data_IF_951103644139
#
_entry.id   IF_951103644139
#
_cell.length_a   1.000
_cell.length_b   1.000
_cell.length_c   1.000
_cell.angle_alpha   90.00
_cell.angle_beta   90.00
_cell.angle_gamma   90.00
#
_symmetry.space_group_name_H-M   'P 1'
#
loop_
_entity.id
_entity.type
_entity.pdbx_description
1 polymer ?
#
# COMPACT_ATOMS: atom_id res chain seq x y z
N UNK A 1 -0.69 -14.86 10.15
CA UNK A 1 -1.56 -14.46 9.56
C UNK A 1 -1.10 -13.26 9.24
N UNK A 2 -2.11 -13.19 7.87
CA UNK A 2 -1.94 -11.50 7.25
C UNK A 2 -3.01 -10.79 7.92
N UNK A 3 -2.51 -9.33 8.40
CA UNK A 3 -3.56 -8.46 8.20
C UNK A 3 -3.99 -7.69 7.21
N UNK A 4 -5.67 -7.21 7.21
CA UNK A 4 -5.82 -6.15 6.32
C UNK A 4 -6.44 -5.20 7.60
N UNK A 5 -6.16 -3.92 7.12
CA UNK A 5 -5.90 -2.61 7.91
C UNK A 5 -8.12 -2.65 7.54
N UNK A 6 -8.67 -2.34 8.15
CA UNK A 6 -10.20 -2.48 8.33
C UNK A 6 -10.53 -1.14 8.75
N UNK A 7 -10.69 -0.02 8.39
CA UNK A 7 -10.62 1.05 9.08
C UNK A 7 -11.65 2.17 8.23
N UNK A 8 -11.27 1.93 6.87
CA UNK A 8 -12.03 2.48 5.19
C UNK A 8 -11.37 2.20 4.43
N UNK A 9 -11.94 2.63 3.14
CA UNK A 9 -11.77 1.84 1.88
C UNK A 9 -11.67 0.52 1.33
N UNK A 10 -11.16 -0.15 0.36
CA UNK A 10 -11.50 -1.07 -0.19
C UNK A 10 -10.94 -2.86 0.45
N UNK A 11 -10.57 -2.21 1.77
CA UNK A 11 -9.64 -3.48 2.58
C UNK A 11 -10.73 -5.16 2.35
N UNK A 12 -12.20 -4.96 1.84
CA UNK A 12 -12.81 -6.27 1.25
C UNK A 12 -12.19 -7.00 -0.24
N UNK A 13 -12.09 -6.42 -0.48
CA UNK A 13 -11.30 -6.75 -1.82
C UNK A 13 -9.94 -7.18 -1.52
N UNK A 14 -9.42 -6.67 -0.65
CA UNK A 14 -7.81 -7.25 -0.21
C UNK A 14 -8.22 -8.17 0.73
N UNK A 15 -9.05 -8.75 1.23
CA UNK A 15 -9.67 -10.05 1.70
C UNK A 15 -10.17 -10.83 1.11
N UNK A 16 -11.02 -10.34 -0.14
CA UNK A 16 -11.31 -11.64 -1.34
C UNK A 16 -9.73 -12.25 -1.62
N UNK A 17 -9.14 -10.89 -1.99
CA UNK A 17 -7.63 -11.77 -2.93
C UNK A 17 -6.68 -13.02 -1.61
N UNK A 18 -7.09 -12.49 -0.84
CA UNK A 18 -6.33 -13.84 0.60
C UNK A 18 -7.29 -14.83 0.56
N UNK A 19 -8.31 -14.94 0.03
CA UNK A 19 -9.01 -16.13 0.23
C UNK A 19 -8.81 -16.68 -0.94
N UNK A 20 -8.89 -16.11 -1.90
CA UNK A 20 -8.32 -16.52 -3.31
C UNK A 20 -7.17 -17.57 -3.08
N UNK A 21 -5.81 -17.29 -2.58
CA UNK A 21 -4.83 -17.35 -1.98
C UNK A 21 -4.78 -18.25 -1.18
N UNK A 22 -5.91 -18.73 -0.60
CA UNK A 22 -5.59 -19.62 0.58
C UNK A 22 -5.21 -19.04 1.65
N UNK A 23 -5.01 -17.62 2.33
CA UNK A 23 -4.21 -17.18 3.08
C UNK A 23 -4.98 -16.82 4.37
N UNK A 24 -4.34 -17.86 5.37
CA UNK A 24 -4.86 -17.12 6.66
C UNK A 24 -5.15 -15.53 7.32
N UNK A 25 -5.87 -15.02 7.01
CA UNK A 25 -5.95 -13.50 7.35
C UNK A 25 -6.96 -12.95 8.21
N UNK A 26 -6.79 -11.56 9.15
CA UNK A 26 -7.98 -11.09 9.94
C UNK A 26 -8.17 -9.79 9.73
N UNK A 27 -9.16 -8.94 10.17
CA UNK A 27 -9.34 -7.38 10.07
C UNK A 27 -8.54 -6.72 11.34
N UNK A 28 -7.45 -5.50 10.58
CA UNK A 28 -7.13 -5.01 11.64
C UNK A 28 -8.27 -3.44 12.13
N UNK A 29 -8.53 -3.46 13.01
CA UNK A 29 -9.28 -2.33 13.68
C UNK A 29 -9.20 -1.63 14.91
N UNK A 30 -7.66 -2.62 15.74
CA UNK A 30 -7.46 -1.64 17.15
C UNK A 30 -6.24 -2.70 17.15
N UNK A 31 -5.52 -2.06 18.01
CA UNK A 31 -4.03 -2.38 18.33
C UNK A 31 -3.89 -3.70 18.46
N UNK A 32 -4.47 -4.53 19.36
CA UNK A 32 -4.24 -5.86 19.77
C UNK A 32 -4.07 -6.62 18.50
N UNK A 33 -5.05 -6.66 17.31
CA UNK A 33 -5.02 -7.49 15.98
C UNK A 33 -3.88 -7.69 15.93
N UNK A 34 -3.05 -6.26 16.04
CA UNK A 34 -1.88 -6.60 15.42
C UNK A 34 -0.95 -7.54 16.07
N UNK A 35 -1.13 -7.64 17.23
CA UNK A 35 -0.56 -8.78 17.63
C UNK A 35 -0.49 -10.48 17.05
N UNK A 36 -1.29 -10.76 16.49
CA UNK A 36 -2.20 -12.04 15.85
C UNK A 36 -1.36 -12.03 14.27
N UNK A 37 -0.34 -10.93 14.12
CA UNK A 37 -0.39 -10.98 12.53
C UNK A 37 1.47 -10.66 12.61
N UNK A 38 2.03 -11.52 11.40
CA UNK A 38 3.34 -10.94 10.63
C UNK A 38 3.17 -10.50 9.64
N UNK A 39 2.53 -9.96 8.85
CA UNK A 39 2.31 -9.04 7.70
C UNK A 39 0.75 -7.90 8.03
N UNK A 40 1.17 -6.94 7.23
CA UNK A 40 -0.05 -6.18 7.43
C UNK A 40 -0.16 -5.23 5.80
N UNK A 41 -1.64 -5.74 5.25
CA UNK A 41 -2.30 -4.55 3.99
C UNK A 41 -2.45 -3.38 4.45
N UNK A 42 -2.43 -1.95 4.15
CA UNK A 42 -3.00 -1.07 3.90
C UNK A 42 -3.99 -0.42 3.00
N UNK A 43 -5.31 -0.92 2.85
CA UNK A 43 -5.90 -0.54 1.72
C UNK A 43 -6.02 0.85 0.88
N UNK A 44 -5.93 0.85 -0.46
CA UNK A 44 -6.54 2.29 -0.92
C UNK A 44 -7.84 2.62 -0.25
N UNK A 45 -8.28 3.86 -0.58
CA UNK A 45 -9.21 4.72 0.09
C UNK A 45 -9.13 6.58 -0.64
N UNK A 46 -9.62 7.16 0.78
CA UNK A 46 -9.48 8.27 1.50
C UNK A 46 -8.50 8.81 2.38
N UNK A 47 -7.60 9.43 1.90
CA UNK A 47 -5.97 9.53 2.72
C UNK A 47 -6.30 10.17 3.84
N UNK A 48 -6.71 11.12 3.66
CA UNK A 48 -7.22 11.71 5.16
C UNK A 48 -8.04 11.22 5.94
N UNK A 49 -9.19 10.51 5.38
CA UNK A 49 -9.89 9.92 6.22
C UNK A 49 -9.34 8.83 7.26
N UNK A 50 -7.93 8.12 6.24
CA UNK A 50 -7.62 7.26 6.96
C UNK A 50 -6.47 7.42 7.93
N UNK A 51 -6.59 8.66 7.82
CA UNK A 51 -4.94 9.49 8.81
C UNK A 51 -5.71 9.98 9.89
N UNK A 52 -6.68 10.39 10.02
CA UNK A 52 -7.62 10.79 10.98
C UNK A 52 -8.38 9.55 11.86
N UNK A 53 -8.45 8.36 10.94
CA UNK A 53 -9.35 7.17 12.09
C UNK A 53 -8.45 6.39 12.34
N UNK A 54 -6.53 5.94 12.19
CA UNK A 54 -5.74 6.10 12.61
C UNK A 54 -5.14 6.68 13.97
N UNK A 55 -5.18 7.97 14.21
CA UNK A 55 -5.41 8.80 15.19
C UNK A 55 -6.49 8.36 15.75
N UNK A 56 -7.86 8.46 15.66
CA UNK A 56 -9.11 7.86 16.24
C UNK A 56 -9.08 6.87 17.55
N UNK A 57 -8.43 6.16 16.60
CA UNK A 57 -8.45 4.31 16.61
C UNK A 57 -7.41 4.28 17.69
N UNK A 58 -6.19 5.33 17.56
CA UNK A 58 -4.64 5.31 19.16
C UNK A 58 -4.10 4.10 18.10
N UNK A 59 -3.93 3.77 16.51
CA UNK A 59 -3.10 2.91 15.65
C UNK A 59 -2.05 3.52 15.36
N UNK A 60 -1.51 4.71 15.78
CA UNK A 60 -0.80 5.18 14.80
C UNK A 60 0.90 4.85 15.03
N UNK A 61 1.26 4.66 16.92
CA UNK A 61 2.09 4.48 17.08
C UNK A 61 2.28 2.88 17.06
N UNK A 62 1.36 2.26 16.97
CA UNK A 62 1.01 0.93 17.31
C UNK A 62 2.05 0.43 15.48
N UNK A 63 1.39 1.12 14.65
CA UNK A 63 1.88 0.73 12.86
C UNK A 63 2.56 0.71 12.94
N UNK A 64 3.51 1.81 13.27
CA UNK A 64 4.92 2.19 13.25
C UNK A 64 5.94 1.32 14.04
N UNK A 65 5.62 0.93 15.17
CA UNK A 65 5.95 -0.19 15.92
C UNK A 65 5.86 -1.45 15.43
N UNK A 66 5.01 -1.69 14.98
CA UNK A 66 4.59 -3.43 14.04
C UNK A 66 5.65 -3.12 12.89
N UNK A 67 5.60 -1.84 12.01
CA UNK A 67 6.38 -1.84 10.57
C UNK A 67 8.07 -2.23 11.27
N UNK A 68 8.24 -1.91 12.51
CA UNK A 68 9.61 -1.84 12.65
C UNK A 68 10.36 -3.59 12.60
N UNK A 69 9.09 -4.83 12.77
CA UNK A 69 9.08 -6.17 13.31
C UNK A 69 8.57 -6.78 11.66
N UNK A 70 7.75 -6.63 10.82
CA UNK A 70 6.83 -7.06 10.18
C UNK A 70 6.93 -6.38 8.91
N UNK A 71 6.51 -6.85 8.21
CA UNK A 71 6.31 -5.86 7.14
C UNK A 71 4.97 -5.69 6.66
N UNK A 72 4.50 -4.23 5.63
CA UNK A 72 3.49 -3.62 5.61
C UNK A 72 3.27 -3.42 3.65
N UNK A 73 2.21 -3.64 3.05
CA UNK A 73 1.98 -3.65 1.37
C UNK A 73 0.66 -2.35 1.64
N UNK A 74 1.35 -1.60 0.74
CA UNK A 74 0.51 -0.09 1.10
C UNK A 74 -0.59 0.07 -0.64
N UNK A 75 -1.56 0.13 -0.88
CA UNK A 75 -2.07 0.72 -2.37
C UNK A 75 -2.71 2.16 -1.87
N UNK A 76 -2.91 2.37 -2.67
CA UNK A 76 -3.33 4.11 -3.00
C UNK A 76 -3.30 4.78 -1.95
N UNK A 77 -4.26 5.30 -0.79
CA UNK A 77 -4.07 5.54 0.27
C UNK A 77 -3.31 5.00 1.12
N UNK A 78 -2.97 3.69 1.01
CA UNK A 78 -2.16 2.87 1.79
C UNK A 78 -0.87 3.57 1.66
N UNK A 79 0.06 3.55 0.21
CA UNK A 79 0.95 3.96 -0.24
C UNK A 79 1.69 5.14 0.30
N UNK A 80 0.09 6.52 0.70
CA UNK A 80 0.80 7.78 1.24
C UNK A 80 0.95 7.44 2.20
N UNK A 81 0.21 6.62 3.22
CA UNK A 81 0.32 6.38 4.68
C UNK A 81 1.82 6.08 4.69
N UNK A 82 3.04 5.32 4.04
CA UNK A 82 3.76 4.69 4.24
C UNK A 82 5.04 5.89 4.10
N UNK A 83 4.26 6.55 3.02
CA UNK A 83 5.17 8.16 3.04
C UNK A 83 6.06 8.66 4.17
N UNK A 84 7.15 9.12 3.74
CA UNK A 84 8.25 10.06 4.75
C UNK A 84 7.24 11.40 5.01
N UNK A 85 6.67 12.25 4.29
CA UNK A 85 6.38 13.65 4.26
C UNK A 85 4.90 14.02 4.20
N UNK A 86 4.24 14.43 5.54
CA UNK A 86 3.22 15.04 5.82
C UNK A 86 2.76 15.93 4.66
N UNK A 87 1.68 15.53 3.92
CA UNK A 87 1.10 16.08 3.05
C UNK A 87 0.10 17.24 3.23
N UNK A 88 0.34 18.69 2.93
CA UNK A 88 -0.28 19.61 3.83
C UNK A 88 -1.47 19.77 1.90
N UNK A 89 -2.91 20.02 2.52
CA UNK A 89 -3.67 20.39 1.53
C UNK A 89 -4.23 21.21 1.79
N UNK A 90 -4.92 22.07 0.74
CA UNK A 90 -5.57 24.01 0.94
C UNK A 90 -6.63 23.80 2.38
N UNK A 91 -7.04 22.23 2.84
CA UNK A 91 -8.12 21.87 4.02
C UNK A 91 -7.84 21.53 5.51
N UNK A 92 -7.46 20.05 4.63
CA UNK A 92 -6.37 19.16 5.93
C UNK A 92 -4.83 18.81 6.18
N UNK A 93 -4.70 17.98 6.73
CA UNK A 93 -3.01 17.84 6.89
C UNK A 93 -3.41 16.05 6.96
N UNK A 94 -2.67 15.42 5.76
CA UNK A 94 -2.35 13.79 6.00
C UNK A 94 -1.14 13.73 7.01
N UNK A 95 -1.27 13.29 8.40
CA UNK A 95 -0.53 12.55 8.81
C UNK A 95 0.01 11.31 8.59
N UNK A 96 0.96 11.48 7.84
CA UNK A 96 1.58 9.92 7.44
C UNK A 96 2.35 9.24 8.50
N UNK A 97 2.95 7.81 8.16
CA UNK A 97 3.18 7.31 9.62
C UNK A 97 5.16 7.19 9.28
N UNK A 98 5.37 7.85 8.11
CA UNK A 98 6.99 7.80 7.64
C UNK A 98 7.91 6.62 8.16
N UNK A 99 7.40 5.46 7.35
CA UNK A 99 8.03 4.08 7.55
C UNK A 99 8.74 4.03 6.33
N UNK A 100 8.48 4.23 4.75
CA UNK A 100 9.60 4.07 4.07
C UNK A 100 9.87 5.68 3.14
N UNK A 101 11.03 5.35 2.79
CA UNK A 101 12.06 6.85 2.14
C UNK A 101 11.78 7.57 0.72
N UNK A 102 10.44 7.69 0.78
CA UNK A 102 9.84 8.39 -0.17
C UNK A 102 8.80 9.20 -0.03
N UNK A 103 8.70 10.24 -0.96
CA UNK A 103 7.66 11.71 -0.97
C UNK A 103 6.50 10.99 -1.91
N UNK A 104 5.30 11.58 -1.73
CA UNK A 104 4.22 11.76 -3.06
C UNK A 104 3.80 12.83 -3.12
N UNK A 105 3.07 13.24 -4.15
CA UNK A 105 1.69 14.05 -4.29
C UNK A 105 0.76 13.69 -4.93
N UNK A 106 -0.31 14.54 -4.31
CA UNK A 106 -1.43 13.67 -4.46
C UNK A 106 -2.47 14.49 -5.62
N UNK A 107 -3.15 13.78 -6.51
CA UNK A 107 -4.25 13.85 -7.77
C UNK A 107 -2.65 14.68 -8.36
N UNK A 108 -2.19 14.34 -8.83
CA UNK A 108 -0.84 14.73 -10.02
C UNK A 108 -0.87 14.39 -11.64
N UNK A 109 -1.55 13.16 -11.13
CA UNK A 109 -1.84 12.69 -13.02
C UNK A 109 -2.72 13.39 -14.12
N UNK A 110 -2.78 14.71 -14.20
CA UNK A 110 -2.58 15.66 -15.32
C UNK A 110 -4.22 15.05 -15.56
N UNK A 111 -4.66 15.03 -17.06
CA UNK A 111 -5.92 14.44 -17.32
C UNK A 111 -6.56 13.20 -17.24
N UNK A 112 -5.62 12.35 -16.52
CA UNK A 112 -5.94 10.91 -15.83
C UNK A 112 -6.23 11.00 -14.28
N UNK A 113 -6.45 12.15 -14.22
CA UNK A 113 -6.39 12.06 -12.44
C UNK A 113 -7.14 11.36 -11.69
N UNK A 114 -8.63 11.01 -12.68
CA UNK A 114 -9.98 10.42 -11.60
C UNK A 114 -9.78 9.02 -11.63
N UNK A 115 -9.63 8.16 -12.97
CA UNK A 115 -9.06 6.75 -12.70
C UNK A 115 -8.95 6.82 -14.34
N UNK A 116 -7.95 5.47 -14.39
CA UNK A 116 -7.46 5.10 -15.91
C UNK A 116 -7.02 3.37 -15.57
N UNK A 117 -7.05 2.69 -16.33
CA UNK A 117 -6.16 1.41 -16.58
C UNK A 117 -5.00 1.52 -17.23
N UNK A 118 -3.93 0.79 -16.71
CA UNK A 118 -2.78 0.59 -17.71
C UNK A 118 -2.44 -1.08 -17.59
N UNK A 119 -1.99 -1.43 -18.77
CA UNK A 119 -0.69 -2.48 -18.43
C UNK A 119 0.39 -2.24 -18.21
N UNK A 120 0.95 -2.84 -17.24
CA UNK A 120 2.27 -2.84 -16.58
C UNK A 120 2.84 -4.19 -16.68
N UNK A 121 3.94 -3.81 -16.73
CA UNK A 121 5.24 -5.33 -16.57
C UNK A 121 6.20 -4.62 -15.26
N UNK A 122 6.66 -5.99 -14.16
CA UNK A 122 7.12 -6.09 -13.66
C UNK A 122 8.54 -7.08 -13.93
N UNK A 123 9.13 -6.86 -14.42
CA UNK A 123 10.70 -7.29 -15.52
C UNK A 123 11.26 -8.09 -13.98
N UNK A 124 11.47 -7.82 -12.92
CA UNK A 124 12.14 -8.90 -11.37
C UNK A 124 11.49 -9.86 -11.32
N UNK A 125 10.01 -9.74 -11.50
CA UNK A 125 9.06 -10.90 -11.19
C UNK A 125 8.44 -11.70 -12.01
N UNK A 126 8.95 -11.38 -13.56
CA UNK A 126 8.53 -12.56 -14.38
C UNK A 126 7.13 -11.73 -14.20
N UNK A 127 6.10 -10.82 -13.83
CA UNK A 127 5.17 -10.27 -14.14
C UNK A 127 4.96 -9.56 -15.21
N UNK A 128 4.29 -10.33 -16.30
CA UNK A 128 4.08 -9.58 -17.78
C UNK A 128 2.63 -9.40 -17.38
N UNK A 129 2.30 -8.21 -18.33
CA UNK A 129 0.23 -7.85 -18.68
C UNK A 129 -0.13 -7.61 -17.64
N UNK A 130 0.23 -7.39 -16.45
CA UNK A 130 -0.49 -6.77 -15.22
C UNK A 130 -1.49 -5.06 -15.29
N UNK A 131 -2.62 -5.71 -15.28
CA UNK A 131 -3.60 -4.64 -15.66
C UNK A 131 -3.54 -3.94 -14.80
N UNK A 132 -3.56 -2.70 -14.25
CA UNK A 132 -3.41 -1.96 -12.78
C UNK A 132 -4.38 -1.24 -12.91
N UNK A 133 -5.43 -1.10 -11.98
CA UNK A 133 -6.42 -0.16 -12.01
C UNK A 133 -5.80 1.54 -11.17
N UNK A 134 -5.58 2.64 -12.02
CA UNK A 134 -5.69 3.80 -11.03
C UNK A 134 -6.91 4.85 -10.46
N UNK A 135 -6.55 4.11 -9.51
CA UNK A 135 -8.37 5.45 -8.96
C UNK A 135 -7.84 6.91 -8.06
N UNK A 136 -7.63 8.10 -8.74
CA UNK A 136 -6.48 9.70 -8.03
C UNK A 136 -5.61 9.07 -7.42
N UNK A 137 -4.66 8.20 -8.42
CA UNK A 137 -3.58 7.62 -7.36
C UNK A 137 -2.33 9.05 -6.67
N UNK A 138 -1.67 8.56 -5.77
CA UNK A 138 -0.63 9.29 -6.00
C UNK A 138 0.65 9.20 -7.07
N UNK A 139 1.30 10.11 -6.48
CA UNK A 139 2.33 10.31 -7.42
C UNK A 139 3.61 9.83 -7.20
N UNK A 140 4.71 9.72 -7.35
CA UNK A 140 6.17 9.32 -6.35
C UNK A 140 6.66 10.41 -6.91
N UNK A 141 7.16 11.31 -6.07
CA UNK A 141 7.71 12.37 -6.70
C UNK A 141 9.10 12.21 -6.14
N UNK A 142 9.60 11.43 -4.91
CA UNK A 142 11.15 11.85 -4.43
C UNK A 142 11.00 10.33 -3.78
N UNK A 143 12.20 9.90 -4.26
CA UNK A 143 12.87 8.15 -3.05
C UNK A 143 14.19 8.21 -2.86
N UNK A 144 14.31 7.77 -1.50
CA UNK A 144 15.38 7.66 -0.41
C UNK A 144 16.69 6.37 -1.11
N UNK A 145 17.59 6.51 -1.22
CA UNK A 145 18.67 5.64 -2.02
C UNK A 145 18.49 4.36 -1.66
N UNK A 146 17.42 3.70 -0.71
CA UNK A 146 17.30 1.98 -0.65
C UNK A 146 16.40 1.73 -1.07
N UNK A 147 15.45 2.85 -1.43
CA UNK A 147 13.66 2.60 -2.63
C UNK A 147 14.19 1.57 -4.22
N UNK A 148 13.95 0.48 -3.89
CA UNK A 148 13.87 -0.14 -5.80
C UNK A 148 12.65 0.48 -6.13
N UNK A 149 13.07 0.63 -7.20
CA UNK A 149 11.65 1.25 -8.04
C UNK A 149 10.99 -0.38 -8.58
N UNK A 150 9.56 -0.73 -8.68
CA UNK A 150 9.60 -2.39 -8.91
C UNK A 150 9.02 -1.98 -10.33
N UNK A 151 8.19 -1.08 -10.74
CA UNK A 151 7.37 -0.62 -11.94
C UNK A 151 7.50 0.76 -12.50
N UNK A 152 7.26 1.36 -13.88
CA UNK A 152 7.02 2.85 -14.29
C UNK A 152 5.97 2.61 -15.18
N UNK A 153 5.04 3.82 -15.02
CA UNK A 153 4.46 4.38 -15.88
C UNK A 153 4.93 5.60 -16.60
N UNK A 154 5.07 6.13 -18.09
CA UNK A 154 5.33 7.43 -18.10
C UNK A 154 6.34 7.85 -16.92
N UNK A 155 7.51 6.97 -16.95
CA UNK A 155 8.78 7.42 -16.39
C UNK A 155 8.35 7.52 -15.25
N UNK A 156 7.48 7.57 -14.19
CA UNK A 156 7.21 7.34 -13.13
C UNK A 156 6.80 6.05 -11.99
N UNK A 157 7.49 6.13 -11.62
CA UNK A 157 7.56 5.12 -10.28
C UNK A 157 5.86 4.50 -9.85
N UNK A 158 5.71 3.59 -9.76
CA UNK A 158 4.01 3.33 -9.50
C UNK A 158 4.08 2.33 -8.22
N UNK A 159 5.15 1.33 -8.52
CA UNK A 159 5.02 0.36 -7.37
C UNK A 159 6.78 0.70 -6.95
N UNK A 160 7.24 0.40 -5.34
CA UNK A 160 8.29 0.62 -4.82
C UNK A 160 8.27 -0.38 -3.53
N UNK A 161 9.81 -0.67 -3.02
CA UNK A 161 10.29 -1.94 -2.26
C UNK A 161 11.08 -1.32 -1.69
N UNK A 162 11.11 -0.76 -0.17
CA UNK A 162 12.59 -0.95 0.52
C UNK A 162 13.63 -1.71 1.21
N UNK A 163 13.10 -3.29 0.29
CA UNK A 163 13.13 -4.46 1.04
C UNK A 163 12.79 -4.93 2.00
N UNK A 164 11.66 -4.29 2.57
CA UNK A 164 10.95 -4.68 3.98
C UNK A 164 9.54 -4.25 3.81
N UNK A 165 8.98 -3.43 3.08
CA UNK A 165 7.34 -2.65 2.91
C UNK A 165 7.47 -2.84 1.20
N UNK A 166 6.25 -2.68 1.20
CA UNK A 166 5.76 -2.51 -0.15
C UNK A 166 4.71 -1.47 -0.63
N UNK A 167 4.69 -0.67 -1.31
CA UNK A 167 3.70 0.07 -1.90
C UNK A 167 3.97 0.28 -3.43
N UNK A 168 2.34 0.54 -3.41
CA UNK A 168 1.67 0.74 -5.00
C UNK A 168 0.95 1.86 -5.22
N UNK A 169 1.19 2.76 -6.26
CA UNK A 169 -0.22 3.51 -6.20
C UNK A 169 -1.65 3.67 -7.18
N UNK A 170 -1.70 1.93 -7.43
CA UNK A 170 -2.57 1.72 -8.28
C UNK A 170 -3.47 0.53 -7.33
N UNK A 171 -4.17 0.07 -7.66
CA UNK A 171 -5.56 -1.00 -6.83
C UNK A 171 -5.21 -2.58 -7.32
N UNK A 172 -4.38 -3.12 -6.87
CA UNK A 172 -4.16 -4.53 -7.56
C UNK A 172 -5.27 -5.48 -7.00
N UNK A 173 -6.24 -5.05 -5.96
CA UNK A 173 -7.74 -6.21 -5.66
C UNK A 173 -8.54 -5.61 -6.38
N UNK A 174 -8.47 -4.88 -7.43
CA UNK A 174 -9.25 -4.38 -8.50
C UNK A 174 -9.51 -4.94 -9.43
N UNK A 175 -8.82 -6.29 -9.99
CA UNK A 175 -8.45 -7.06 -10.80
C UNK A 175 -8.48 -8.56 -10.45
N UNK A 176 -8.70 -9.43 -11.36
CA UNK A 176 -8.48 -10.88 -10.77
C UNK A 176 -7.49 -11.77 -10.77
N UNK A 177 -6.28 -10.75 -11.12
CA UNK A 177 -4.57 -10.99 -11.03
C UNK A 177 -4.44 -10.66 -9.63
N UNK A 178 -3.92 -12.25 -8.88
CA UNK A 178 -3.20 -11.97 -7.85
C UNK A 178 -1.93 -11.77 -7.46
N UNK A 179 -0.82 -11.48 -8.50
CA UNK A 179 0.05 -12.00 -8.70
C UNK A 179 1.10 -10.72 -8.12
N UNK A 180 0.64 -9.77 -7.98
CA UNK A 180 1.08 -8.68 -7.06
C UNK A 180 1.02 -9.29 -5.27
N UNK A 181 -0.32 -9.57 -4.73
CA UNK A 181 -0.03 -9.93 -3.57
C UNK A 181 0.38 -10.88 -3.34
N UNK A 182 0.70 -12.23 -4.38
CA UNK A 182 1.62 -12.77 -4.24
C UNK A 182 3.26 -12.61 -3.99
N UNK A 183 3.11 -11.84 -4.61
CA UNK A 183 4.61 -11.58 -4.83
C UNK A 183 4.93 -10.81 -3.12
N UNK A 184 3.74 -9.93 -2.38
CA UNK A 184 3.94 -9.63 -1.24
C UNK A 184 4.22 -11.11 -0.25
N UNK A 185 3.56 -11.65 -0.58
CA UNK A 185 3.53 -12.53 0.33
C UNK A 185 4.74 -13.37 0.11
N UNK A 186 4.88 -14.04 -0.73
CA UNK A 186 6.14 -14.98 -1.08
C UNK A 186 7.19 -14.21 -0.48
N UNK A 187 7.65 -12.50 -0.76
CA UNK A 187 8.62 -11.72 -0.35
C UNK A 187 8.61 -11.85 1.11
N UNK A 188 7.56 -11.51 1.68
CA UNK A 188 7.18 -10.76 3.03
C UNK A 188 6.72 -11.72 4.13
N UNK A 189 5.97 -12.56 3.43
CA UNK A 189 5.14 -13.51 4.64
C UNK A 189 5.36 -14.55 4.69
N UNK A 190 5.96 -15.11 3.56
CA UNK A 190 6.47 -16.73 3.50
C UNK A 190 8.00 -16.57 3.78
N UNK A 191 8.67 -15.84 3.15
CA UNK A 191 10.03 -15.68 3.05
C UNK A 191 11.05 -15.17 4.34
N UNK A 192 10.02 -15.09 5.47
CA UNK A 192 10.76 -14.91 7.21
C UNK A 192 10.41 -16.15 7.86
N UNK A 193 10.15 -17.23 7.13
CA UNK A 193 9.89 -18.66 7.54
C UNK A 193 11.33 -19.33 7.97
#
# INVERSE_FOLDING_TARGET
MVGVLALQGDFEKHRIVLDNLNVQHTYVKNAHNLDKITALIIPGGESTTLSMLIDRYNLRESLIEFSKKFSIFGTCAGMIMLSRDNIKSKENMVDVLNIMDFSVSRNSWGSQKYSFEQILNFEQFKINSFNAVFIRAPKVVDIGPKIENISYFNEEAVMIDDGKHLACSFHPELDNDNRVHEYFLNKYYYGKK
#
